data_IF_111324161944
#
_entry.id   IF_111324161944
#
_cell.length_a   1.000
_cell.length_b   1.000
_cell.length_c   1.000
_cell.angle_alpha   90.00
_cell.angle_beta   90.00
_cell.angle_gamma   90.00
#
_symmetry.space_group_name_H-M   'P 1'
#
loop_
_entity.id
_entity.type
_entity.pdbx_description
1 polymer ?
#
# COMPACT_ATOMS: atom_id res chain seq x y z
N UNK A 1 -79.99 -17.40 -9.11
CA UNK A 1 -79.29 -18.51 -8.64
C UNK A 1 -78.88 -19.89 -9.71
N UNK A 2 -78.36 -20.31 -9.79
CA UNK A 2 -77.72 -21.29 -10.30
C UNK A 2 -75.82 -21.32 -10.96
N UNK A 3 -75.40 -21.35 -10.02
CA UNK A 3 -74.30 -23.19 -9.84
C UNK A 3 -73.76 -23.38 -11.09
N UNK A 4 -72.54 -23.37 -10.67
CA UNK A 4 -71.77 -23.40 -11.71
C UNK A 4 -71.14 -25.31 -11.47
N UNK A 5 -71.39 -25.88 -12.68
CA UNK A 5 -70.83 -27.01 -13.21
C UNK A 5 -69.55 -27.21 -14.06
N UNK A 6 -68.69 -27.73 -12.85
CA UNK A 6 -67.24 -27.80 -14.00
C UNK A 6 -66.97 -29.20 -14.72
N UNK A 7 -66.47 -28.48 -15.84
CA UNK A 7 -66.04 -29.81 -17.06
C UNK A 7 -64.39 -29.91 -16.50
N UNK A 8 -63.97 -30.91 -16.73
CA UNK A 8 -62.62 -31.76 -16.53
C UNK A 8 -62.30 -32.16 -17.40
N UNK A 9 -61.09 -31.35 -18.43
CA UNK A 9 -60.79 -31.96 -19.54
C UNK A 9 -59.37 -32.65 -19.41
N UNK A 10 -59.32 -34.02 -19.64
CA UNK A 10 -57.85 -34.28 -19.52
C UNK A 10 -57.26 -34.40 -20.50
N UNK A 11 -55.97 -33.66 -20.44
CA UNK A 11 -55.17 -33.89 -21.56
C UNK A 11 -54.36 -34.54 -21.13
N UNK A 12 -54.06 -35.88 -21.69
CA UNK A 12 -53.22 -36.46 -21.32
C UNK A 12 -51.45 -35.94 -22.29
N UNK A 13 -50.60 -35.88 -21.78
CA UNK A 13 -49.17 -35.55 -22.59
C UNK A 13 -48.14 -36.57 -22.58
N UNK A 14 -48.01 -37.35 -24.22
CA UNK A 14 -47.19 -38.21 -23.91
C UNK A 14 -45.40 -38.48 -23.81
N UNK A 15 -45.50 -39.15 -22.88
CA UNK A 15 -44.19 -39.02 -22.94
C UNK A 15 -43.06 -39.49 -23.54
N UNK A 16 -42.39 -38.86 -24.13
CA UNK A 16 -41.07 -39.40 -25.21
C UNK A 16 -40.14 -39.62 -24.38
N UNK A 17 -39.39 -40.91 -24.20
CA UNK A 17 -38.58 -41.38 -24.33
C UNK A 17 -36.95 -40.72 -25.17
N UNK A 18 -36.14 -40.23 -24.16
CA UNK A 18 -35.47 -39.16 -24.93
C UNK A 18 -33.96 -40.53 -24.43
N UNK A 19 -33.60 -41.43 -25.00
CA UNK A 19 -32.53 -41.94 -24.68
C UNK A 19 -31.26 -41.13 -24.55
N UNK A 20 -30.91 -41.34 -23.38
CA UNK A 20 -29.62 -40.79 -22.92
C UNK A 20 -28.44 -41.13 -23.59
N UNK A 21 -28.14 -40.42 -24.27
CA UNK A 21 -26.60 -40.34 -24.45
C UNK A 21 -25.84 -40.01 -23.11
N UNK A 22 -24.77 -40.84 -22.69
CA UNK A 22 -23.36 -40.83 -21.45
C UNK A 22 -22.72 -39.76 -22.54
N UNK A 23 -22.88 -38.44 -21.92
CA UNK A 23 -22.12 -37.78 -22.30
C UNK A 23 -21.08 -37.91 -21.22
N UNK A 24 -19.80 -38.80 -21.53
CA UNK A 24 -18.32 -38.82 -21.56
C UNK A 24 -17.82 -37.84 -20.25
N UNK A 25 -17.86 -37.21 -19.50
CA UNK A 25 -17.51 -35.88 -18.75
C UNK A 25 -15.91 -36.59 -19.11
N UNK A 26 -15.26 -36.08 -19.77
CA UNK A 26 -13.51 -35.98 -19.58
C UNK A 26 -13.55 -34.56 -18.90
N UNK A 27 -12.91 -35.00 -17.27
CA UNK A 27 -12.13 -33.68 -16.73
C UNK A 27 -11.32 -33.14 -17.40
N UNK A 28 -11.66 -31.62 -18.33
CA UNK A 28 -10.83 -30.87 -18.56
C UNK A 28 -10.37 -30.09 -17.32
N UNK A 29 -9.08 -30.93 -17.29
CA UNK A 29 -7.96 -29.99 -16.31
C UNK A 29 -7.84 -28.65 -16.84
N UNK A 30 -8.86 -27.75 -16.71
CA UNK A 30 -8.37 -26.41 -17.30
C UNK A 30 -8.11 -25.93 -15.52
N UNK A 31 -6.65 -25.67 -15.45
CA UNK A 31 -6.25 -25.03 -14.20
C UNK A 31 -6.70 -23.97 -14.41
N UNK A 32 -7.88 -22.78 -14.26
CA UNK A 32 -8.05 -21.95 -13.86
C UNK A 32 -7.22 -21.30 -12.92
N UNK A 33 -6.20 -20.32 -13.48
CA UNK A 33 -5.64 -19.30 -12.98
C UNK A 33 -6.24 -18.80 -11.79
N UNK A 34 -6.44 -19.41 -10.46
CA UNK A 34 -7.01 -18.15 -9.51
C UNK A 34 -6.47 -17.17 -9.25
N UNK A 35 -6.93 -15.97 -9.60
CA UNK A 35 -6.70 -14.84 -9.71
C UNK A 35 -6.42 -13.95 -8.31
N UNK A 36 -5.64 -14.81 -6.94
CA UNK A 36 -6.47 -14.44 -5.61
C UNK A 36 -6.07 -12.53 -5.44
N UNK A 37 -6.98 -11.97 -4.73
CA UNK A 37 -7.35 -10.87 -4.47
C UNK A 37 -6.83 -10.24 -3.29
N UNK A 38 -6.27 -11.28 -2.49
CA UNK A 38 -5.77 -11.08 -0.94
C UNK A 38 -4.95 -11.87 -0.60
N UNK A 39 -3.43 -11.40 0.52
CA UNK A 39 -2.82 -12.14 0.64
C UNK A 39 -2.77 -14.00 1.03
N UNK A 40 -2.43 -14.33 0.49
CA UNK A 40 -2.75 -15.86 0.25
C UNK A 40 -1.85 -16.74 1.62
N UNK A 41 -2.47 -17.84 1.85
CA UNK A 41 -1.64 -18.67 3.21
C UNK A 41 -1.37 -17.43 4.15
N UNK A 42 -2.33 -16.60 4.26
CA UNK A 42 -2.47 -15.79 5.72
C UNK A 42 -3.39 -15.70 6.20
N UNK A 43 -3.37 -15.41 7.65
CA UNK A 43 -4.62 -15.36 8.71
C UNK A 43 -4.80 -14.15 8.92
N UNK A 44 -6.45 -14.17 9.15
CA UNK A 44 -6.56 -13.07 9.90
C UNK A 44 -6.37 -12.23 11.47
N UNK A 45 -5.65 -11.00 10.82
CA UNK A 45 -4.84 -10.20 12.39
C UNK A 45 -5.58 -8.44 12.79
N UNK A 46 -5.49 -8.33 13.75
CA UNK A 46 -5.85 -7.23 14.30
C UNK A 46 -5.02 -6.31 14.15
N UNK A 47 -5.48 -4.88 13.89
CA UNK A 47 -4.79 -3.69 13.39
C UNK A 47 -3.79 -3.34 15.06
N UNK A 48 -4.22 -3.67 16.03
CA UNK A 48 -3.41 -3.45 17.21
C UNK A 48 -1.71 -4.21 17.07
N UNK A 49 -1.79 -5.37 16.33
CA UNK A 49 -0.39 -5.87 16.24
C UNK A 49 0.42 -5.24 14.99
N UNK A 50 0.04 -4.22 14.36
CA UNK A 50 0.08 -3.33 13.13
C UNK A 50 -0.66 -2.07 13.33
N UNK A 51 -0.14 -1.43 14.31
CA UNK A 51 -0.94 0.07 14.28
C UNK A 51 0.04 1.17 13.86
N UNK A 52 0.41 1.04 12.80
CA UNK A 52 1.33 1.86 11.51
C UNK A 52 0.58 1.36 10.17
N UNK A 53 0.02 0.35 10.57
CA UNK A 53 -0.71 0.62 9.07
C UNK A 53 -1.38 1.02 8.73
N UNK A 54 -1.76 1.19 7.07
CA UNK A 54 -2.38 2.88 6.80
C UNK A 54 -3.20 2.15 5.22
N UNK A 55 -4.31 2.16 5.49
CA UNK A 55 -5.13 1.85 4.12
C UNK A 55 -5.01 2.89 3.22
N UNK A 56 -4.82 3.02 1.70
CA UNK A 56 -4.90 3.93 1.17
C UNK A 56 -6.05 3.87 0.35
N UNK A 57 -7.05 4.76 0.27
CA UNK A 57 -8.39 4.69 -0.82
C UNK A 57 -8.11 5.73 -1.24
N UNK A 58 -9.22 5.03 -3.00
CA UNK A 58 -9.19 6.26 -4.00
C UNK A 58 -10.76 6.95 -3.75
N UNK A 59 -11.32 7.81 -4.17
CA UNK A 59 -12.52 8.03 -4.45
C UNK A 59 -13.69 6.93 -4.81
N UNK A 60 -15.02 6.65 -4.31
CA UNK A 60 -15.59 5.34 -4.44
C UNK A 60 -15.55 4.40 -2.78
N UNK A 61 -14.62 4.73 -2.06
CA UNK A 61 -14.56 3.92 -1.18
C UNK A 61 -13.60 2.57 -1.35
N UNK A 62 -13.30 2.79 -2.12
CA UNK A 62 -11.85 1.23 -2.28
C UNK A 62 -10.92 1.28 -2.07
N UNK A 63 -10.15 0.24 -1.06
CA UNK A 63 -9.09 -0.11 -0.85
C UNK A 63 -8.03 -0.08 -2.07
N UNK A 64 -7.28 0.90 -2.37
CA UNK A 64 -6.30 1.02 -3.20
C UNK A 64 -4.87 0.69 -3.31
N UNK A 65 -4.07 0.52 -2.07
CA UNK A 65 -2.92 0.57 -1.58
C UNK A 65 -2.86 0.98 -0.68
N UNK A 66 -1.69 -0.32 0.32
CA UNK A 66 -0.85 -0.03 1.66
C UNK A 66 0.11 1.33 1.40
N UNK A 67 -0.06 1.10 2.98
CA UNK A 67 1.03 1.86 3.29
C UNK A 67 1.34 1.83 5.33
N UNK A 68 2.47 3.22 5.36
CA UNK A 68 2.85 2.94 6.98
C UNK A 68 2.94 4.30 7.21
N UNK A 69 2.35 4.73 8.21
CA UNK A 69 2.85 5.88 8.89
C UNK A 69 3.68 6.20 9.40
N UNK A 70 4.97 6.83 8.85
CA UNK A 70 6.53 6.92 9.43
C UNK A 70 6.91 8.11 9.97
N UNK A 71 6.17 9.06 9.94
CA UNK A 71 6.03 10.45 10.20
C UNK A 71 4.90 11.36 10.30
N UNK A 72 5.02 12.48 11.15
CA UNK A 72 4.19 13.38 11.47
C UNK A 72 3.64 13.60 10.10
N UNK A 73 2.42 13.26 9.57
CA UNK A 73 1.38 13.67 8.28
C UNK A 73 2.36 12.61 7.29
N UNK A 74 3.27 11.69 7.34
CA UNK A 74 3.43 11.30 6.37
C UNK A 74 2.96 9.73 6.20
N UNK A 75 2.80 9.13 5.24
CA UNK A 75 2.56 7.87 5.28
C UNK A 75 3.29 7.15 4.00
N UNK A 76 4.42 6.98 4.24
CA UNK A 76 5.01 5.64 3.28
C UNK A 76 4.65 4.76 2.48
N UNK A 77 4.23 4.81 1.31
CA UNK A 77 3.83 3.47 0.40
C UNK A 77 4.75 3.33 -1.13
N UNK A 78 4.01 2.70 -2.13
CA UNK A 78 4.82 2.47 -3.10
C UNK A 78 5.06 3.89 -4.01
N UNK A 79 5.71 4.11 -5.69
CA UNK A 79 5.16 5.34 -6.23
C UNK A 79 4.73 4.79 -7.08
N UNK A 80 4.21 3.68 -7.44
CA UNK A 80 3.32 3.15 -8.71
C UNK A 80 2.11 3.14 -7.87
N UNK A 81 1.46 3.63 -6.69
CA UNK A 81 0.36 4.30 -6.27
C UNK A 81 -0.23 5.35 -6.33
N UNK A 82 0.78 6.04 -6.85
CA UNK A 82 0.47 7.34 -6.50
C UNK A 82 1.29 8.29 -8.36
N UNK A 83 0.89 7.58 -9.11
CA UNK A 83 1.51 7.92 -10.41
C UNK A 83 0.19 7.19 -11.21
N UNK A 84 0.00 8.50 -12.30
CA UNK A 84 -0.61 8.54 -13.81
C UNK A 84 -0.27 8.24 -15.06
N UNK A 85 -0.38 8.02 -15.76
CA UNK A 85 -0.50 8.54 -17.30
C UNK A 85 -1.23 9.68 -17.64
N UNK A 86 -0.21 10.88 -18.16
CA UNK A 86 -1.03 12.13 -18.14
C UNK A 86 -1.38 11.89 -20.07
N UNK A 87 -2.08 12.66 -20.67
CA UNK A 87 -2.55 12.93 -21.86
C UNK A 87 -1.39 12.51 -23.43
N UNK A 88 -0.14 13.64 -22.61
CA UNK A 88 0.80 13.53 -23.34
C UNK A 88 1.88 12.61 -23.56
N UNK A 89 1.39 11.40 -22.67
CA UNK A 89 2.04 10.11 -22.49
C UNK A 89 3.01 9.95 -21.49
N UNK A 90 3.37 11.36 -20.42
CA UNK A 90 4.31 10.90 -19.22
C UNK A 90 4.09 10.76 -18.20
N UNK A 91 4.24 10.26 -17.23
CA UNK A 91 4.08 9.74 -16.01
C UNK A 91 4.53 11.00 -14.99
N UNK A 92 2.82 10.92 -13.96
CA UNK A 92 3.02 12.31 -13.43
C UNK A 92 2.47 11.92 -12.02
N UNK A 93 2.81 12.70 -10.82
CA UNK A 93 1.80 12.76 -9.80
C UNK A 93 0.68 12.89 -9.66
N UNK A 94 0.02 12.02 -9.42
CA UNK A 94 -1.96 11.33 -9.53
C UNK A 94 -2.17 12.93 -8.15
N UNK A 95 -3.48 13.50 -8.66
CA UNK A 95 -4.16 14.38 -7.91
C UNK A 95 -4.03 13.84 -6.52
N UNK A 96 -4.14 14.89 -5.33
CA UNK A 96 -3.64 13.80 -3.63
C UNK A 96 -5.54 14.48 -3.01
N UNK A 97 -6.37 15.27 -4.38
CA UNK A 97 -7.74 15.25 -3.81
C UNK A 97 -8.64 13.57 -4.03
N UNK A 98 -8.05 13.09 -5.03
CA UNK A 98 -8.59 11.62 -5.30
C UNK A 98 -8.16 10.51 -3.93
N UNK A 99 -7.58 11.15 -3.08
CA UNK A 99 -6.96 9.98 -2.31
C UNK A 99 -7.15 10.17 -0.87
N UNK A 100 -7.73 9.36 -0.04
CA UNK A 100 -7.56 9.66 1.69
C UNK A 100 -6.94 8.68 2.30
N UNK A 101 -6.78 8.12 3.47
CA UNK A 101 -6.03 7.32 4.07
C UNK A 101 -7.06 6.86 5.42
N UNK A 102 -7.42 6.20 5.70
CA UNK A 102 -7.74 4.82 6.94
C UNK A 102 -6.60 4.77 7.86
N UNK A 103 -6.47 4.82 8.83
CA UNK A 103 -5.70 3.75 9.97
C UNK A 103 -6.38 3.70 11.00
N UNK A 104 -5.89 2.66 11.98
CA UNK A 104 -6.56 2.44 13.02
C UNK A 104 -7.92 0.82 13.10
N UNK A 105 -7.42 0.31 11.64
CA UNK A 105 -8.82 0.07 11.38
C UNK A 105 -8.77 -1.88 10.99
N UNK A 106 -9.02 -2.82 12.05
CA UNK A 106 -8.88 -4.23 11.47
C UNK A 106 -9.74 -4.50 10.14
N UNK A 107 -10.52 -3.49 9.84
CA UNK A 107 -12.06 -3.40 8.78
C UNK A 107 -11.76 -2.17 8.34
N UNK A 108 -11.27 -2.03 6.94
CA UNK A 108 -11.52 -1.06 6.19
C UNK A 108 -12.75 -0.31 6.00
N UNK A 109 -13.75 -1.00 5.83
CA UNK A 109 -15.53 -0.66 5.05
C UNK A 109 -16.46 -0.24 6.06
N UNK A 110 -16.34 -0.69 7.31
CA UNK A 110 -17.04 -0.82 8.85
C UNK A 110 -16.42 0.16 9.86
N UNK A 111 -16.89 1.04 10.19
CA UNK A 111 -16.60 2.15 11.35
C UNK A 111 -16.34 1.03 12.61
N UNK A 112 -14.68 1.41 12.99
CA UNK A 112 -14.47 0.73 14.11
C UNK A 112 -14.21 2.24 14.91
N UNK A 113 -15.34 1.86 16.07
CA UNK A 113 -16.06 2.89 17.01
C UNK A 113 -14.86 3.08 17.72
N UNK A 114 -13.83 4.26 17.78
CA UNK A 114 -12.94 4.51 18.87
C UNK A 114 -11.41 4.21 18.01
N UNK A 115 -11.42 3.69 17.19
CA UNK A 115 -9.97 2.88 16.89
C UNK A 115 -9.45 3.71 15.38
N UNK A 116 -10.99 3.68 14.55
CA UNK A 116 -10.42 4.05 13.29
C UNK A 116 -10.40 5.36 13.17
N UNK A 117 -9.61 5.65 12.64
CA UNK A 117 -8.66 7.58 11.92
C UNK A 117 -9.37 7.72 10.39
N UNK A 118 -9.59 9.23 9.93
CA UNK A 118 -9.67 9.45 8.79
C UNK A 118 -8.85 10.39 8.68
N UNK A 119 -8.12 10.41 7.56
CA UNK A 119 -7.11 11.99 6.82
C UNK A 119 -6.77 12.34 5.43
N UNK A 120 -7.44 13.04 4.84
CA UNK A 120 -7.34 13.77 3.66
C UNK A 120 -5.26 13.70 3.04
N UNK A 121 -5.03 13.61 1.95
CA UNK A 121 -3.83 13.93 1.43
C UNK A 121 -3.71 15.31 0.76
N UNK A 122 -2.80 15.64 1.26
CA UNK A 122 -1.97 17.30 1.06
C UNK A 122 -1.40 17.17 -0.54
N UNK A 123 -0.56 16.28 -0.42
CA UNK A 123 0.78 16.25 -1.69
C UNK A 123 1.01 14.47 -1.87
N UNK A 124 1.06 14.41 -3.43
CA UNK A 124 1.50 12.94 -3.35
C UNK A 124 3.07 13.30 -3.98
N UNK A 125 3.60 12.33 -3.54
CA UNK A 125 5.66 12.35 -3.68
C UNK A 125 6.37 11.12 -3.82
N UNK A 126 5.86 10.94 -4.97
CA UNK A 126 6.27 9.75 -5.40
C UNK A 126 7.78 10.32 -5.74
N UNK A 127 8.49 8.90 -5.47
CA UNK A 127 10.05 8.67 -6.04
C UNK A 127 10.49 9.88 -7.54
N UNK A 128 11.27 10.90 -7.77
CA UNK A 128 11.33 11.09 -8.98
C UNK A 128 11.68 10.07 -10.35
N UNK A 129 12.49 9.80 -9.94
CA UNK A 129 13.39 8.89 -10.92
C UNK A 129 12.37 7.31 -11.06
N UNK A 130 11.09 7.35 -10.59
CA UNK A 130 10.14 5.94 -10.50
C UNK A 130 10.39 5.66 -11.94
N UNK A 131 10.39 4.49 -12.84
CA UNK A 131 10.22 3.79 -14.06
C UNK A 131 9.83 2.75 -13.78
N UNK A 132 8.42 2.49 -14.57
CA UNK A 132 7.54 1.10 -14.37
C UNK A 132 8.27 -0.15 -15.36
N UNK A 133 9.11 0.39 -15.87
CA UNK A 133 9.59 -0.64 -16.71
C UNK A 133 10.27 -1.85 -16.03
N UNK A 134 10.91 -1.03 -14.81
CA UNK A 134 11.97 -2.12 -14.05
C UNK A 134 11.29 -2.25 -12.16
N UNK A 135 10.14 -1.30 -12.26
CA UNK A 135 9.74 -0.86 -11.21
C UNK A 135 10.66 -0.41 -10.38
N UNK A 136 11.65 0.22 -10.65
CA UNK A 136 12.80 1.01 -9.68
C UNK A 136 12.09 1.90 -9.57
N UNK A 137 13.22 2.08 -8.00
CA UNK A 137 12.60 3.49 -7.33
C UNK A 137 11.23 3.13 -6.61
N UNK A 138 10.60 2.27 -7.11
CA UNK A 138 9.07 2.53 -6.38
C UNK A 138 9.00 2.76 -5.05
N UNK A 139 9.12 4.04 -4.77
CA UNK A 139 9.12 4.58 -3.34
C UNK A 139 8.01 5.97 -3.22
N UNK A 140 7.14 6.00 -2.49
CA UNK A 140 6.85 6.93 -2.42
C UNK A 140 5.87 7.68 -1.01
N UNK A 141 5.60 8.99 -0.85
CA UNK A 141 4.73 10.01 0.17
C UNK A 141 3.81 10.23 0.33
N UNK A 142 3.06 9.68 0.60
CA UNK A 142 1.83 10.48 1.09
C UNK A 142 1.71 11.55 2.45
N UNK A 143 1.69 12.63 2.03
CA UNK A 143 1.43 13.89 3.14
C UNK A 143 0.19 13.90 3.38
N UNK A 144 -0.28 13.92 4.86
CA UNK A 144 -1.79 14.15 5.00
C UNK A 144 -1.93 15.12 5.28
N UNK A 145 -3.35 15.94 5.44
CA UNK A 145 -3.20 17.56 5.63
C UNK A 145 -3.07 17.64 7.38
N UNK A 146 -3.23 16.67 7.88
CA UNK A 146 -3.23 17.03 9.46
C UNK A 146 -2.41 15.53 9.72
N UNK A 147 -1.94 15.33 11.08
CA UNK A 147 -0.95 13.90 11.70
C UNK A 147 -2.43 13.14 12.39
N UNK A 148 -2.20 11.93 12.16
CA UNK A 148 -3.03 11.14 12.97
C UNK A 148 -2.67 11.22 14.53
N UNK A 149 -3.54 11.24 15.06
CA UNK A 149 -3.79 10.85 16.85
C UNK A 149 -3.31 9.93 16.43
N UNK A 150 -1.53 9.64 17.64
CA UNK A 150 -0.98 8.18 17.85
C UNK A 150 -1.93 7.91 19.37
N UNK A 151 -1.94 6.51 19.64
CA UNK A 151 -2.60 6.55 20.08
C UNK A 151 -2.78 4.09 20.56
N UNK A 152 -3.01 3.55 20.80
CA UNK A 152 -2.52 2.23 20.96
C UNK A 152 -3.56 1.22 19.20
N UNK A 153 -3.82 2.40 18.38
CA UNK A 153 -4.22 1.05 17.39
C UNK A 153 -3.48 2.42 16.26
N UNK A 154 -2.47 3.45 16.07
CA UNK A 154 -1.96 4.31 15.48
C UNK A 154 -0.73 4.39 15.87
N UNK A 155 0.18 4.19 15.57
CA UNK A 155 1.72 4.27 15.66
C UNK A 155 2.57 5.03 14.04
N UNK A 156 3.63 4.68 14.74
CA UNK A 156 4.74 5.29 13.82
C UNK A 156 5.24 3.67 13.46
N UNK A 157 5.64 3.17 12.15
CA UNK A 157 6.52 2.41 11.87
C UNK A 157 7.98 2.44 12.27
N UNK A 158 8.48 1.45 12.67
CA UNK A 158 10.49 1.39 13.08
C UNK A 158 10.37 1.44 11.87
N UNK A 159 11.87 1.98 11.54
CA UNK A 159 12.69 1.90 9.68
C UNK A 159 13.65 1.79 10.06
N UNK A 160 14.41 1.17 9.23
CA UNK A 160 16.29 0.53 9.25
C UNK A 160 17.01 1.98 9.82
N UNK A 161 17.67 2.16 10.65
CA UNK A 161 18.64 3.33 10.93
C UNK A 161 19.88 3.68 10.07
N UNK A 162 20.17 2.20 9.22
CA UNK A 162 21.30 2.82 7.99
C UNK A 162 20.83 1.99 7.29
N UNK A 163 21.92 1.32 6.08
CA UNK A 163 21.86 0.72 4.96
C UNK A 163 22.51 -0.77 5.94
N UNK A 164 21.47 -1.90 5.74
CA UNK A 164 22.22 -3.26 6.12
C UNK A 164 22.11 -4.05 4.91
N UNK A 165 24.10 -3.75 4.97
CA UNK A 165 24.82 -5.15 4.50
C UNK A 165 24.36 -6.40 4.57
N UNK A 166 24.06 -6.84 5.91
CA UNK A 166 23.86 -8.03 6.59
C UNK A 166 22.64 -8.44 6.40
N UNK A 167 21.36 -7.58 5.88
CA UNK A 167 20.09 -8.04 5.74
C UNK A 167 19.35 -9.38 5.54
N UNK A 168 20.26 -9.94 4.74
CA UNK A 168 19.91 -11.40 4.78
C UNK A 168 20.55 -12.19 5.51
N UNK A 169 21.52 -11.73 6.40
CA UNK A 169 21.93 -13.03 7.16
C UNK A 169 21.19 -12.63 8.44
N UNK A 170 20.82 -10.94 8.93
CA UNK A 170 19.91 -11.36 10.18
C UNK A 170 18.58 -11.03 9.87
N UNK A 171 18.24 -11.23 8.60
CA UNK A 171 16.28 -11.26 9.02
C UNK A 171 15.55 -12.37 8.00
N UNK A 172 16.72 -13.54 7.46
CA UNK A 172 16.32 -14.86 6.28
C UNK A 172 14.91 -15.55 6.56
N UNK A 173 14.44 -15.76 8.02
CA UNK A 173 13.66 -16.94 7.54
C UNK A 173 12.17 -15.77 8.61
N UNK A 174 12.14 -14.82 9.11
CA UNK A 174 11.58 -14.07 10.25
C UNK A 174 10.27 -13.15 9.58
N UNK A 175 9.86 -12.66 8.12
CA UNK A 175 9.15 -11.72 7.60
C UNK A 175 7.71 -11.74 7.66
N UNK A 176 7.32 -10.39 7.52
CA UNK A 176 5.74 -11.03 7.71
C UNK A 176 5.51 -9.66 6.92
N UNK A 177 4.14 -9.61 5.86
CA UNK A 177 3.55 -8.93 4.98
C UNK A 177 2.23 -8.88 5.71
N UNK A 178 1.72 -7.70 5.84
CA UNK A 178 0.24 -7.29 6.54
C UNK A 178 -0.44 -6.37 5.40
N UNK A 179 -2.01 -6.64 5.51
CA UNK A 179 -2.22 -5.83 4.32
C UNK A 179 -3.90 -6.29 4.32
N UNK A 180 -4.85 -5.61 3.69
CA UNK A 180 -6.31 -6.21 3.49
C UNK A 180 -6.84 -6.46 1.83
N UNK A 181 -5.28 -6.74 1.02
CA UNK A 181 -5.68 -7.12 -0.20
C UNK A 181 -6.80 -6.07 -0.90
N UNK A 182 -7.16 -6.41 -2.02
CA UNK A 182 -8.10 -5.95 -2.94
C UNK A 182 -9.79 -6.43 -2.81
N UNK A 183 -10.74 -5.34 -2.43
CA UNK A 183 -11.82 -5.63 -2.47
C UNK A 183 -12.93 -6.38 -3.84
N UNK A 184 -13.44 -7.04 -3.78
CA UNK A 184 -14.55 -7.58 -4.46
C UNK A 184 -15.31 -7.92 -4.20
N UNK A 185 -16.45 -6.38 -5.22
CA UNK A 185 -17.65 -6.39 -4.29
C UNK A 185 -18.70 -7.19 -5.18
N UNK A 186 -19.75 -7.89 -3.59
CA UNK A 186 -20.16 -8.56 -4.48
C UNK A 186 -19.68 -10.78 -4.06
N UNK A 187 -18.45 -10.71 -3.28
CA UNK A 187 -17.84 -11.99 -2.70
C UNK A 187 -18.69 -11.70 -1.62
N UNK A 188 -19.25 -13.38 -1.25
CA UNK A 188 -19.08 -13.67 -0.04
C UNK A 188 -18.16 -14.21 0.81
N UNK A 189 -16.78 -14.29 0.04
CA UNK A 189 -15.88 -15.02 0.35
C UNK A 189 -15.14 -14.21 1.40
N UNK A 190 -15.40 -12.99 2.21
CA UNK A 190 -14.49 -11.90 3.16
C UNK A 190 -13.28 -11.38 2.15
N UNK A 191 -13.44 -11.19 1.28
CA UNK A 191 -12.31 -11.01 0.50
C UNK A 191 -12.37 -9.20 0.23
N UNK A 192 -10.89 -8.94 0.46
CA UNK A 192 -10.35 -7.60 0.71
C UNK A 192 -10.88 -6.34 2.11
N UNK A 193 -11.57 -7.40 3.17
CA UNK A 193 -11.97 -6.53 4.33
C UNK A 193 -11.47 -6.55 5.56
N UNK A 194 -10.77 -7.64 6.26
CA UNK A 194 -10.19 -7.80 7.41
C UNK A 194 -8.96 -7.79 6.77
N UNK A 195 -7.99 -7.17 7.91
CA UNK A 195 -6.86 -6.96 8.06
C UNK A 195 -6.11 -8.92 8.24
N UNK A 196 -5.23 -8.54 7.44
CA UNK A 196 -4.54 -10.35 7.61
C UNK A 196 -3.01 -10.04 7.48
N UNK A 197 -2.60 -11.25 7.75
CA UNK A 197 -0.97 -11.40 7.38
C UNK A 197 -0.12 -12.62 7.11
N UNK A 198 0.93 -12.65 6.65
CA UNK A 198 1.47 -13.84 6.34
C UNK A 198 3.36 -13.73 6.84
N UNK A 199 3.84 -14.73 6.88
CA UNK A 199 5.25 -14.82 7.08
C UNK A 199 5.65 -15.31 5.82
N UNK A 200 6.73 -14.64 5.37
CA UNK A 200 7.39 -14.84 4.05
C UNK A 200 9.08 -14.92 4.59
N UNK A 201 9.77 -15.94 4.07
CA UNK A 201 11.29 -15.72 4.01
C UNK A 201 11.93 -14.77 3.06
N UNK A 202 13.13 -13.66 3.54
CA UNK A 202 13.79 -13.57 2.34
C UNK A 202 14.15 -13.91 1.80
N UNK A 203 14.73 -13.87 0.02
CA UNK A 203 15.25 -14.25 -1.09
C UNK A 203 16.34 -13.37 -1.73
N UNK A 204 18.08 -14.11 -1.21
CA UNK A 204 19.07 -13.45 -1.53
C UNK A 204 18.81 -13.05 -3.02
N UNK A 205 19.82 -11.98 -3.59
CA UNK A 205 19.57 -11.88 -4.79
C UNK A 205 20.09 -12.82 -5.64
N UNK A 206 20.92 -13.83 -5.60
CA UNK A 206 21.56 -14.49 -6.17
C UNK A 206 20.23 -15.87 -6.63
N UNK A 207 19.31 -15.91 -5.59
CA UNK A 207 18.23 -17.37 -5.36
C UNK A 207 16.97 -16.66 -6.17
N UNK A 208 16.84 -14.88 -6.18
CA UNK A 208 15.56 -14.63 -6.39
C UNK A 208 15.23 -14.70 -7.99
N UNK A 209 14.41 -15.48 -8.84
CA UNK A 209 14.20 -16.35 -9.85
C UNK A 209 13.73 -15.01 -10.44
N UNK A 210 12.79 -13.95 -10.12
CA UNK A 210 12.55 -12.77 -10.84
C UNK A 210 13.24 -12.06 -11.86
N UNK A 211 12.83 -12.17 -12.94
CA UNK A 211 14.34 -11.49 -14.03
C UNK A 211 13.98 -9.65 -13.46
N UNK A 212 15.08 -8.86 -13.86
CA UNK A 212 15.29 -7.74 -13.90
C UNK A 212 15.25 -7.37 -12.81
N UNK A 213 15.35 -7.69 -11.27
CA UNK A 213 15.86 -7.29 -9.80
C UNK A 213 16.84 -6.78 -10.16
N UNK A 214 17.04 -5.27 -9.08
CA UNK A 214 17.64 -4.40 -8.55
C UNK A 214 18.79 -5.08 -7.41
N UNK A 215 19.53 -5.50 -7.23
CA UNK A 215 20.14 -6.66 -5.83
C UNK A 215 20.08 -5.40 -4.76
N UNK A 216 20.03 -3.72 -5.24
CA UNK A 216 20.87 -3.26 -3.96
C UNK A 216 19.35 -2.15 -3.59
N UNK A 217 18.35 -2.13 -4.34
CA UNK A 217 17.13 -1.48 -4.48
C UNK A 217 15.78 -2.06 -4.68
N UNK A 218 16.05 -3.07 -4.52
CA UNK A 218 15.01 -4.17 -4.28
C UNK A 218 15.32 -5.39 -3.69
N UNK A 219 14.12 -6.14 -3.20
CA UNK A 219 14.12 -6.94 -1.97
C UNK A 219 13.16 -8.29 -2.88
N UNK A 220 13.65 -9.49 -2.48
CA UNK A 220 12.51 -10.94 -2.96
C UNK A 220 12.29 -11.52 -1.56
N UNK A 221 11.08 -11.78 -1.83
CA UNK A 221 10.69 -12.66 -0.68
C UNK A 221 9.19 -13.64 -1.20
N UNK A 222 8.95 -14.70 0.13
CA UNK A 222 8.28 -15.76 -0.23
C UNK A 222 9.26 -17.03 -0.32
N UNK A 223 8.05 -17.94 -0.80
CA UNK A 223 8.51 -19.28 -0.62
C UNK A 223 8.76 -20.17 -1.90
N UNK A 224 9.87 -20.52 -2.33
CA UNK A 224 9.83 -21.71 -3.43
C UNK A 224 8.69 -22.25 -3.75
N UNK A 225 8.00 -23.14 -3.09
CA UNK A 225 6.82 -24.17 -3.35
C UNK A 225 5.55 -23.17 -3.53
N UNK A 226 5.51 -21.29 -2.98
CA UNK A 226 4.31 -20.84 -3.33
C UNK A 226 3.48 -20.64 -2.52
N UNK A 227 2.09 -20.77 -2.38
CA UNK A 227 1.58 -20.61 -1.46
C UNK A 227 1.31 -19.83 -0.15
N UNK A 228 2.36 -19.01 -0.38
CA UNK A 228 2.36 -17.45 0.60
C UNK A 228 2.87 -16.16 0.05
N UNK A 229 1.63 -15.34 -0.32
CA UNK A 229 2.69 -14.02 -1.02
C UNK A 229 1.77 -12.98 -0.75
N UNK A 230 2.11 -11.87 -0.25
CA UNK A 230 1.34 -10.12 -0.44
C UNK A 230 0.78 -10.75 -2.04
N UNK A 231 -0.35 -9.50 -2.04
CA UNK A 231 -1.46 -9.77 -3.40
C UNK A 231 -2.34 -8.41 -3.70
N UNK A 232 -2.81 -8.71 -4.81
CA UNK A 232 -3.50 -7.45 -5.07
C UNK A 232 -3.85 -6.50 -4.24
N UNK A 233 -3.93 -5.32 -4.06
CA UNK A 233 -4.49 -4.33 -2.91
C UNK A 233 -3.37 -3.59 -1.54
N UNK A 234 -2.41 -5.31 -1.72
CA UNK A 234 -1.32 -5.23 -0.94
C UNK A 234 -0.32 -3.87 -1.15
N UNK A 235 -0.02 -3.75 -2.67
CA UNK A 235 0.85 -2.54 -3.08
C UNK A 235 1.39 -1.51 -1.99
N UNK A 236 2.28 -1.37 -2.00
CA UNK A 236 2.83 0.32 -0.72
C UNK A 236 2.61 -0.51 0.53
N UNK A 237 2.32 -1.48 0.63
CA UNK A 237 2.00 -2.03 2.52
C UNK A 237 3.74 -2.84 3.02
N UNK A 238 3.98 -2.70 4.23
CA UNK A 238 4.60 -2.94 4.16
C UNK A 238 5.60 -4.46 4.43
N UNK A 239 6.91 -4.98 4.21
CA UNK A 239 7.36 -6.11 4.56
C UNK A 239 8.64 -5.74 5.74
N UNK A 240 8.13 -7.03 6.71
CA UNK A 240 8.35 -6.45 8.19
C UNK A 240 9.32 -7.26 8.47
N UNK A 241 10.43 -7.20 8.99
CA UNK A 241 11.07 -8.20 9.71
C UNK A 241 11.36 -8.05 10.82
N UNK A 242 11.71 -9.11 11.77
CA UNK A 242 11.61 -8.77 13.53
C UNK A 242 10.71 -7.68 13.72
N UNK A 243 9.76 -7.09 13.01
CA UNK A 243 9.13 -5.99 13.64
C UNK A 243 9.19 -4.64 12.40
N UNK A 244 10.67 -4.50 12.03
CA UNK A 244 10.93 -3.04 11.33
C UNK A 244 10.87 -3.56 10.00
N UNK A 245 10.19 -2.15 9.25
CA UNK A 245 9.94 -1.93 7.54
C UNK A 245 11.16 -2.11 6.54
N UNK A 246 11.54 -3.48 6.23
CA UNK A 246 12.79 -3.52 5.54
C UNK A 246 12.38 -2.97 3.81
N UNK A 247 11.26 -3.62 3.30
CA UNK A 247 10.50 -3.65 2.16
C UNK A 247 8.93 -2.90 2.11
N UNK A 248 8.72 -2.31 1.17
CA UNK A 248 7.24 -1.88 0.61
C UNK A 248 7.10 -3.14 -0.64
N UNK A 249 6.05 -3.34 -0.73
CA UNK A 249 4.97 -4.47 -1.70
C UNK A 249 5.24 -3.62 -2.97
N UNK A 250 5.82 -4.19 -4.10
CA UNK A 250 6.06 -3.57 -5.36
C UNK A 250 5.12 -4.02 -6.33
N UNK A 251 6.23 -5.35 -6.68
CA UNK A 251 5.53 -6.17 -7.76
C UNK A 251 5.57 -7.74 -8.07
N UNK A 252 5.05 -8.36 -8.34
CA UNK A 252 4.83 -9.90 -8.40
C UNK A 252 4.53 -10.42 -9.77
N UNK A 253 4.88 -11.41 -9.94
CA UNK A 253 3.98 -12.90 -11.34
C UNK A 253 3.30 -13.76 -10.40
N UNK A 254 2.01 -13.03 -10.52
CA UNK A 254 0.86 -13.51 -9.89
C UNK A 254 1.04 -13.48 -8.19
N UNK A 255 0.11 -14.33 -7.77
CA UNK A 255 0.60 -14.22 -6.33
C UNK A 255 0.70 -15.49 -5.48
N UNK A 256 1.59 -16.04 -4.71
CA UNK A 256 1.91 -16.95 -4.14
C UNK A 256 2.29 -18.45 -5.16
N UNK A 257 2.65 -18.15 -6.72
CA UNK A 257 2.68 -19.02 -7.47
C UNK A 257 4.31 -19.88 -7.27
N UNK A 258 4.61 -21.18 -7.09
CA UNK A 258 5.84 -21.42 -7.07
C UNK A 258 6.97 -20.58 -8.10
N UNK A 259 7.69 -20.38 -7.38
CA UNK A 259 9.06 -19.70 -8.23
C UNK A 259 8.86 -18.05 -8.25
N UNK A 260 7.76 -17.75 -8.43
CA UNK A 260 7.70 -16.41 -8.49
C UNK A 260 7.53 -15.67 -7.20
N UNK A 261 8.72 -15.25 -6.05
CA UNK A 261 8.64 -14.52 -5.18
C UNK A 261 7.83 -13.12 -5.48
N UNK A 262 7.39 -12.28 -4.38
CA UNK A 262 7.20 -10.87 -4.54
C UNK A 262 8.43 -10.50 -4.26
N UNK A 263 8.41 -8.96 -5.11
CA UNK A 263 9.54 -8.10 -5.15
C UNK A 263 8.88 -6.60 -4.13
N UNK A 264 10.32 -6.48 -3.89
CA UNK A 264 9.22 -5.09 -2.96
C UNK A 264 10.76 -3.77 -2.94
N UNK A 265 10.35 -2.72 -2.83
CA UNK A 265 11.37 -1.50 -3.11
C UNK A 265 11.98 -1.76 -1.54
N UNK A 266 13.27 -1.90 -1.63
CA UNK A 266 13.90 -1.67 -0.08
C UNK A 266 14.79 -0.39 0.54
N UNK A 267 13.91 -0.22 1.82
CA UNK A 267 13.57 0.85 2.55
C UNK A 267 15.32 1.41 2.85
N UNK A 268 16.01 0.82 3.33
CA UNK A 268 17.24 1.30 3.80
C UNK A 268 18.05 1.75 2.66
N UNK A 269 18.01 1.27 1.77
CA UNK A 269 18.80 2.50 0.46
C UNK A 269 18.52 3.39 0.35
N UNK A 270 16.70 3.85 0.58
CA UNK A 270 16.31 5.34 0.47
C UNK A 270 16.06 6.09 1.79
N UNK A 271 16.41 5.88 2.50
CA UNK A 271 16.58 6.41 3.96
C UNK A 271 16.98 8.01 3.79
N UNK A 272 17.80 8.22 3.26
CA UNK A 272 18.43 9.62 2.70
C UNK A 272 17.21 10.44 1.71
N UNK A 273 17.01 9.68 0.87
CA UNK A 273 15.38 10.59 0.20
C UNK A 273 14.57 10.74 0.79
N UNK A 274 13.82 9.38 1.63
CA UNK A 274 12.91 9.56 2.79
C UNK A 274 12.86 11.17 3.80
N UNK A 275 14.30 11.09 4.49
CA UNK A 275 14.44 11.80 4.40
C UNK A 275 14.61 13.39 4.64
N UNK A 276 15.20 13.62 3.23
CA UNK A 276 15.20 14.96 2.82
C UNK A 276 13.25 15.33 1.92
N UNK A 277 13.01 14.61 1.31
CA UNK A 277 11.72 14.44 0.95
C UNK A 277 10.54 15.05 2.42
N UNK A 278 10.68 14.50 3.63
CA UNK A 278 10.21 14.98 4.33
C UNK A 278 10.68 15.84 5.03
N UNK A 279 11.31 16.48 4.96
CA UNK A 279 11.89 17.44 5.89
C UNK A 279 11.53 18.94 4.83
N UNK A 280 12.12 18.93 3.69
CA UNK A 280 11.22 19.61 2.19
C UNK A 280 10.04 19.77 2.68
N UNK A 281 9.22 18.98 2.84
CA UNK A 281 8.27 18.90 2.62
C UNK A 281 6.87 18.75 4.17
N UNK A 282 7.73 19.09 5.17
CA UNK A 282 7.29 19.30 6.82
C UNK A 282 7.81 20.52 7.13
N UNK A 283 8.28 21.20 6.30
CA UNK A 283 8.83 22.61 6.38
C UNK A 283 8.28 23.40 6.20
N UNK A 284 6.95 23.80 6.75
CA UNK A 284 6.06 24.72 6.50
C UNK A 284 5.18 25.50 8.07
N UNK A 285 6.25 26.15 8.98
CA UNK A 285 5.93 26.93 10.30
C UNK A 285 7.30 27.69 10.71
N UNK A 286 8.45 26.83 10.67
CA UNK A 286 9.00 27.50 11.64
C UNK A 286 10.10 28.62 11.01
N UNK A 287 10.11 28.48 9.28
CA UNK A 287 11.43 29.60 9.38
C UNK A 287 10.31 30.95 8.10
N UNK A 288 8.80 31.02 8.39
CA UNK A 288 8.35 32.14 8.34
C UNK A 288 7.94 32.71 9.83
N UNK A 289 8.56 32.82 10.86
CA UNK A 289 8.37 33.45 12.19
C UNK A 289 9.62 34.18 12.58
N UNK A 290 10.74 33.92 12.26
CA UNK A 290 11.95 34.81 12.29
C UNK A 290 12.42 35.91 11.67
N UNK A 291 11.83 36.52 10.41
CA UNK A 291 11.89 37.49 9.76
C UNK A 291 11.01 38.62 9.98
N UNK A 292 10.55 38.56 11.16
CA UNK A 292 10.02 40.27 11.48
C UNK A 292 9.92 39.89 13.39
N UNK A 293 11.16 40.59 13.91
CA UNK A 293 11.68 41.42 15.35
C UNK A 293 12.97 41.55 15.75
N UNK A 294 13.95 43.14 14.98
CA UNK A 294 15.05 43.13 15.60
C UNK A 294 15.84 43.06 14.77
N UNK A 295 16.70 44.60 14.35
CA UNK A 295 16.58 45.91 14.90
C UNK A 295 16.81 46.88 13.90
N UNK A 296 15.91 48.12 14.11
CA UNK A 296 16.39 49.07 13.75
C UNK A 296 17.39 49.95 14.84
N UNK A 297 18.26 49.70 14.24
CA UNK A 297 18.90 50.18 15.75
C UNK A 297 20.67 49.92 15.02
N UNK A 298 20.84 51.03 13.45
CA UNK A 298 22.27 51.18 13.31
C UNK A 298 22.39 52.90 12.74
N UNK A 299 22.17 53.02 14.51
CA UNK A 299 23.07 54.61 14.06
C UNK A 299 24.50 54.76 13.56
N UNK A 300 25.04 54.41 12.33
CA UNK A 300 25.84 55.29 12.07
C UNK A 300 26.02 57.10 11.64
N UNK A 301 25.71 57.81 12.31
CA UNK A 301 26.05 59.51 11.93
C UNK A 301 27.66 59.37 11.45
N UNK A 302 27.86 60.11 10.20
CA UNK A 302 29.08 60.12 9.98
C UNK A 302 28.28 61.45 8.78
N UNK A 303 29.17 62.11 9.08
CA UNK A 303 29.16 63.83 8.21
C UNK A 303 28.45 64.42 7.75
N UNK A 304 28.80 65.82 8.85
CA UNK A 304 27.93 67.05 8.07
C UNK A 304 29.56 67.83 9.06
N UNK A 305 30.06 68.42 7.97
CA UNK A 305 30.86 69.19 7.83
C UNK A 305 31.13 70.97 8.81
N UNK A 306 32.84 70.90 9.07
CA UNK A 306 33.14 72.14 9.12
C UNK A 306 33.16 73.00 10.48
N UNK A 307 34.43 73.76 10.38
CA UNK A 307 34.60 75.01 11.59
C UNK A 307 34.37 75.03 13.02
N UNK A 308 35.54 75.66 13.81
CA UNK A 308 36.71 76.83 13.59
C UNK A 308 37.39 77.27 15.07
N UNK A 309 38.51 77.27 15.35
CA UNK A 309 39.08 78.32 16.42
C UNK A 309 39.17 77.58 17.43
N UNK A 310 40.41 77.13 18.30
CA UNK A 310 41.70 78.09 18.82
C UNK A 310 42.11 76.82 18.93
#
# INVERSE_FOLDING_TARGET
MLVVSVVLISCICPISLVTGSEVRTTPNESTADQVSWRIVGGEITSIKNYPFLVSVQRRHFSHSCGGTYVAPRFVLSAAHCMIRRSLDGTWVAENPRLFYVIAGATYVYLPSWGSMQMELIDKTLPHAEFRFSDMRNDIGLFRLKRPLYRNAYVQYVVIPPRYLTDIYEVYMEDCVVAGWGRHIPGSNEGSGTYLRHVRIPLISPDKCLMPNVHEKKQLCAGLPEGGRDACQGDSGGPLLCNGMQVGIVSWGEGCARPNSPGVYSRVDYYLQWLNETIVRNGASRYLLQRTIISNTAVIFMFYWTYWSII
#
